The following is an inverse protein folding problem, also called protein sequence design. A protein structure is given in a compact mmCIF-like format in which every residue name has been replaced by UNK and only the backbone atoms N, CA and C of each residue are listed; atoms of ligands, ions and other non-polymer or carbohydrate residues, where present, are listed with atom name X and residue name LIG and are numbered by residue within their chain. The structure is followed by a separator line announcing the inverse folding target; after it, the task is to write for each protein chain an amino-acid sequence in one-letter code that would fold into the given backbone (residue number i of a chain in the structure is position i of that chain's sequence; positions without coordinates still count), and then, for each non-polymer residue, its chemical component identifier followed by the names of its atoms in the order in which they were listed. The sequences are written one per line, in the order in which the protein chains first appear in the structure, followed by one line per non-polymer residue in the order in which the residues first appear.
data_IF_006122591764
#
_entry.id   IF_006122591764
#
_cell.length_a   1.000
_cell.length_b   1.000
_cell.length_c   1.000
_cell.angle_alpha   90.00
_cell.angle_beta   90.00
_cell.angle_gamma   90.00
#
_symmetry.space_group_name_H-M   'P 1'
#
loop_
_entity.id
_entity.type
_entity.pdbx_description
1 polymer ?
#
# COMPACT_ATOMS: atom_id res chain seq x y z
N UNK A 1 2.69 0.29 14.68
CA UNK A 1 2.21 0.55 13.30
C UNK A 1 0.80 0.69 13.30
N UNK A 2 0.51 1.07 13.97
CA UNK A 2 -0.79 1.85 14.40
C UNK A 2 -1.05 2.92 13.04
N UNK A 3 -1.13 3.90 12.76
CA UNK A 3 -1.23 4.72 11.79
C UNK A 3 -0.60 4.91 10.42
N UNK A 4 0.96 4.06 10.80
CA UNK A 4 1.53 3.99 9.39
C UNK A 4 2.79 2.67 9.30
N UNK A 5 2.13 2.02 8.61
CA UNK A 5 2.06 0.65 8.48
C UNK A 5 3.61 0.66 7.52
N UNK A 6 4.39 -0.32 7.89
CA UNK A 6 6.11 -0.04 7.13
C UNK A 6 5.94 -1.84 7.28
N UNK A 7 6.95 -1.81 5.97
CA UNK A 7 7.57 -3.11 5.64
C UNK A 7 8.72 -3.08 5.17
N UNK A 8 9.75 -3.54 5.54
CA UNK A 8 10.83 -4.01 5.33
C UNK A 8 11.22 -4.97 4.40
N UNK A 9 12.81 -5.00 3.37
CA UNK A 9 12.52 -6.13 2.82
C UNK A 9 12.42 -7.65 3.14
N UNK A 10 12.73 -7.97 4.46
CA UNK A 10 12.27 -9.11 4.73
C UNK A 10 11.04 -10.18 4.94
N UNK A 11 10.35 -8.72 5.39
CA UNK A 11 8.57 -8.92 5.11
C UNK A 11 8.19 -9.25 3.32
N UNK A 12 8.78 -8.44 2.54
CA UNK A 12 8.12 -8.56 1.07
C UNK A 12 9.29 -9.91 0.66
N UNK A 13 10.48 -10.27 0.89
CA UNK A 13 10.91 -11.82 0.98
C UNK A 13 9.89 -12.63 1.22
N UNK A 14 9.11 -12.65 2.38
CA UNK A 14 8.22 -13.19 2.94
C UNK A 14 6.80 -13.53 2.46
N UNK A 15 6.30 -12.47 2.09
CA UNK A 15 4.72 -12.22 1.65
C UNK A 15 5.20 -11.38 0.04
N UNK A 16 6.11 -11.87 -0.64
CA UNK A 16 5.74 -11.24 -2.17
C UNK A 16 4.61 -11.80 -3.19
N UNK A 17 4.75 -13.14 -2.80
CA UNK A 17 3.76 -14.10 -3.35
C UNK A 17 2.14 -13.59 -4.10
N UNK A 18 2.11 -12.99 -5.18
CA UNK A 18 0.59 -12.44 -5.85
C UNK A 18 0.73 -11.28 -5.73
N UNK A 19 1.81 -10.73 -5.40
CA UNK A 19 1.97 -9.21 -5.66
C UNK A 19 3.07 -8.76 -7.28
N UNK A 20 2.28 -7.51 -7.40
CA UNK A 20 3.20 -7.22 -8.61
C UNK A 20 4.52 -5.53 -7.85
N UNK A 21 4.86 -5.93 -8.44
CA UNK A 21 6.21 -4.44 -8.03
C UNK A 21 6.67 -3.84 -9.12
N UNK A 22 6.66 -2.43 -8.46
CA UNK A 22 6.96 -1.44 -9.69
C UNK A 22 8.04 -1.36 -8.75
N UNK A 23 9.16 0.31 -9.61
CA UNK A 23 10.31 1.01 -9.32
C UNK A 23 9.83 2.19 -8.67
N UNK A 24 8.59 2.55 -8.51
CA UNK A 24 7.97 3.99 -8.54
C UNK A 24 8.36 5.26 -8.97
N UNK A 25 8.41 6.16 -8.43
CA UNK A 25 8.64 7.31 -8.86
C UNK A 25 10.05 7.74 -9.14
N UNK A 26 10.25 9.31 -8.53
CA UNK A 26 11.31 9.46 -7.84
C UNK A 26 12.04 9.10 -7.18
N UNK A 27 11.34 8.82 -6.16
CA UNK A 27 11.39 8.35 -4.69
C UNK A 27 11.60 7.36 -4.44
N UNK A 28 11.69 6.67 -5.69
CA UNK A 28 12.14 4.88 -5.18
C UNK A 28 13.21 4.53 -4.94
N UNK A 29 13.99 3.39 -4.57
CA UNK A 29 14.85 3.08 -4.09
C UNK A 29 15.87 3.42 -5.45
N UNK A 30 15.33 2.92 -6.15
CA UNK A 30 16.42 2.63 -8.08
C UNK A 30 16.44 3.60 -8.27
N UNK A 31 15.61 5.25 -8.49
CA UNK A 31 15.46 6.56 -8.93
C UNK A 31 16.68 7.23 -7.99
N UNK A 32 16.29 6.97 -6.42
CA UNK A 32 17.25 7.85 -5.56
C UNK A 32 18.68 7.21 -5.79
N UNK A 33 18.92 5.72 -5.98
CA UNK A 33 20.66 5.56 -6.30
C UNK A 33 21.08 6.00 -7.49
N UNK A 34 20.21 5.95 -8.66
CA UNK A 34 20.58 7.36 -9.81
C UNK A 34 20.73 8.51 -9.49
N UNK A 35 19.48 9.21 -8.87
CA UNK A 35 20.27 10.57 -8.78
C UNK A 35 21.42 10.93 -8.06
N UNK A 36 22.19 9.78 -7.29
CA UNK A 36 23.06 10.11 -6.06
C UNK A 36 24.56 8.87 -7.33
N UNK A 37 24.32 9.03 -8.50
CA UNK A 37 25.32 8.62 -9.00
C UNK A 37 25.60 7.41 -8.78
N UNK A 38 24.92 6.49 -8.41
CA UNK A 38 25.28 5.23 -7.25
C UNK A 38 24.63 4.17 -8.44
N UNK A 39 25.14 4.18 -9.16
CA UNK A 39 24.42 3.22 -10.81
C UNK A 39 24.69 1.85 -10.14
N UNK A 40 25.67 1.50 -9.38
CA UNK A 40 26.18 0.01 -8.72
C UNK A 40 25.32 -0.06 -7.72
N UNK A 41 24.75 0.33 -7.01
CA UNK A 41 23.37 0.75 -6.00
C UNK A 41 22.35 0.09 -6.36
N UNK A 42 22.00 0.86 -7.67
CA UNK A 42 20.83 0.49 -8.32
C UNK A 42 20.89 -0.47 -9.13
N UNK A 43 21.58 -1.08 -9.60
CA UNK A 43 21.71 -2.60 -10.14
C UNK A 43 21.55 -3.39 -9.28
N UNK A 44 22.27 -3.18 -7.81
CA UNK A 44 21.76 -4.08 -7.18
C UNK A 44 20.51 -4.42 -6.30
N UNK A 45 19.92 -3.26 -6.52
CA UNK A 45 18.44 -3.12 -5.78
C UNK A 45 17.65 -3.60 -6.80
N UNK A 46 17.80 -3.63 -8.32
CA UNK A 46 17.10 -4.00 -9.88
C UNK A 46 17.15 -5.48 -9.64
N UNK A 47 18.42 -6.00 -8.63
CA UNK A 47 18.63 -7.45 -8.96
C UNK A 47 17.80 -7.89 -7.91
N UNK A 48 17.59 -7.63 -6.50
CA UNK A 48 17.53 -7.80 -5.40
C UNK A 48 15.66 -8.08 -6.02
N UNK A 49 14.90 -7.22 -6.22
CA UNK A 49 13.10 -7.13 -6.43
C UNK A 49 13.15 -8.16 -7.52
N UNK A 50 14.49 -8.30 -8.39
CA UNK A 50 14.18 -9.51 -9.91
C UNK A 50 13.89 -10.82 -9.17
N UNK A 51 14.92 -10.81 -7.90
CA UNK A 51 15.27 -12.03 -7.54
C UNK A 51 13.64 -12.45 -6.19
N UNK A 52 13.24 -11.60 -5.98
CA UNK A 52 12.31 -11.58 -5.17
C UNK A 52 10.83 -12.07 -5.27
N UNK A 53 10.66 -10.91 -6.74
CA UNK A 53 8.91 -10.72 -7.98
C UNK A 53 9.26 -11.56 -8.85
N UNK A 54 10.45 -11.88 -9.26
CA UNK A 54 10.87 -12.59 -10.68
C UNK A 54 10.42 -11.55 -11.97
N UNK A 55 9.13 -12.38 -12.45
CA UNK A 55 8.62 -11.67 -13.45
C UNK A 55 7.58 -10.52 -13.65
N UNK A 56 7.02 -10.42 -11.93
CA UNK A 56 6.29 -9.60 -12.03
C UNK A 56 6.68 -8.36 -10.76
N UNK A 57 8.09 -8.03 -11.53
CA UNK A 57 8.71 -6.65 -10.69
C UNK A 57 9.04 -5.82 -12.29
N UNK A 58 8.97 -4.53 -12.54
CA UNK A 58 8.80 -3.43 -13.79
C UNK A 58 9.37 -2.44 -13.06
N UNK A 59 10.54 -1.40 -14.22
CA UNK A 59 10.66 -0.86 -13.80
C UNK A 59 9.49 0.11 -14.65
N UNK A 60 9.55 1.38 -13.95
CA UNK A 60 8.97 2.56 -13.81
C UNK A 60 9.31 3.90 -14.79
N UNK A 61 8.70 4.34 -15.85
CA UNK A 61 8.99 5.27 -16.70
C UNK A 61 7.89 6.34 -16.48
N UNK A 62 8.57 7.60 -16.05
CA UNK A 62 7.76 8.59 -15.85
C UNK A 62 8.00 10.02 -16.44
N UNK A 63 7.42 10.84 -17.16
CA UNK A 63 7.54 11.87 -17.50
C UNK A 63 6.44 13.00 -17.05
N UNK A 64 6.99 14.11 -16.31
CA UNK A 64 5.69 15.23 -16.15
C UNK A 64 6.47 16.87 -16.54
N UNK A 65 6.32 16.80 -18.24
CA UNK A 65 7.01 18.02 -18.50
C UNK A 65 6.25 19.10 -18.07
N UNK A 66 6.11 20.21 -17.35
CA UNK A 66 5.09 20.97 -16.91
C UNK A 66 5.32 22.30 -18.09
N UNK A 67 6.30 22.34 -18.54
CA UNK A 67 6.65 24.11 -19.12
C UNK A 67 6.93 25.14 -18.31
N UNK A 68 7.12 25.06 -17.33
CA UNK A 68 7.63 25.76 -16.17
C UNK A 68 9.24 25.33 -15.98
N UNK A 69 10.05 26.16 -16.04
CA UNK A 69 11.37 25.99 -16.06
C UNK A 69 12.19 25.73 -14.73
N UNK A 70 11.29 26.15 -13.74
CA UNK A 70 11.48 25.87 -12.34
C UNK A 70 11.14 24.75 -11.75
N UNK A 71 9.60 23.79 -12.24
CA UNK A 71 9.10 22.71 -11.64
C UNK A 71 10.29 21.91 -12.77
N UNK A 72 10.34 22.22 -13.75
CA UNK A 72 10.64 20.94 -14.81
C UNK A 72 12.39 20.62 -14.25
N UNK A 73 13.18 21.86 -13.77
CA UNK A 73 14.20 21.72 -13.03
C UNK A 73 14.56 20.13 -12.00
N UNK A 74 13.71 20.55 -11.60
CA UNK A 74 13.32 19.49 -9.81
C UNK A 74 12.73 18.08 -10.29
N UNK A 75 11.82 18.34 -11.47
CA UNK A 75 11.10 16.76 -11.68
C UNK A 75 11.39 16.47 -13.18
N UNK A 76 10.89 17.15 -13.80
CA UNK A 76 11.30 16.53 -15.24
C UNK A 76 12.59 16.35 -15.84
N UNK A 77 13.61 17.13 -15.10
CA UNK A 77 15.38 16.98 -15.65
C UNK A 77 15.79 15.60 -15.14
N UNK A 78 15.06 15.33 -13.75
CA UNK A 78 15.64 14.06 -13.16
C UNK A 78 14.89 12.96 -13.49
N UNK A 79 13.81 13.28 -14.22
CA UNK A 79 12.97 11.78 -14.78
C UNK A 79 13.42 11.57 -15.86
N UNK A 80 13.92 12.76 -16.87
CA UNK A 80 15.02 11.99 -18.07
C UNK A 80 16.27 11.05 -18.08
N UNK A 81 16.93 12.04 -16.90
CA UNK A 81 18.44 11.20 -16.18
C UNK A 81 17.85 9.89 -15.94
N UNK A 82 16.76 9.77 -14.95
CA UNK A 82 16.73 8.00 -13.96
C UNK A 82 15.96 7.43 -15.82
N UNK A 83 15.03 7.63 -16.08
CA UNK A 83 14.43 6.80 -17.64
C UNK A 83 15.88 6.51 -18.42
N UNK A 84 16.63 7.39 -18.40
CA UNK A 84 17.70 6.96 -19.32
C UNK A 84 18.40 5.45 -18.31
N UNK A 85 18.99 5.76 -17.11
CA UNK A 85 19.31 4.45 -16.64
C UNK A 85 18.32 3.73 -16.30
N UNK A 86 17.34 3.43 -16.01
CA UNK A 86 16.23 2.62 -15.80
C UNK A 86 16.14 1.58 -17.42
N UNK A 87 16.03 2.27 -18.55
CA UNK A 87 16.37 1.42 -19.57
C UNK A 87 17.67 0.71 -19.80
N UNK A 88 18.42 1.49 -19.27
CA UNK A 88 20.06 0.51 -19.47
C UNK A 88 19.83 -0.96 -18.60
N UNK A 89 19.30 -0.41 -17.14
CA UNK A 89 19.36 -1.26 -15.94
C UNK A 89 18.43 -2.27 -16.82
N UNK A 90 17.02 -2.16 -17.46
CA UNK A 90 16.22 -3.09 -18.03
C UNK A 90 17.01 -3.76 -18.84
N UNK A 91 17.56 -3.41 -19.48
CA UNK A 91 18.36 -4.39 -20.84
C UNK A 91 19.71 -5.05 -19.97
N UNK A 92 20.28 -4.70 -18.66
CA UNK A 92 21.20 -5.37 -18.12
C UNK A 92 20.77 -6.78 -17.59
N UNK A 93 19.32 -6.18 -16.44
CA UNK A 93 18.93 -7.18 -15.59
C UNK A 93 17.46 -7.93 -16.66
N UNK A 94 17.16 -8.04 -17.34
CA UNK A 94 16.01 -8.32 -18.01
C UNK A 94 15.31 -8.22 -17.17
N UNK A 95 14.79 -6.88 -16.68
CA UNK A 95 13.32 -6.96 -15.88
C UNK A 95 12.54 -5.81 -17.36
N UNK A 96 11.12 -5.94 -17.38
CA UNK A 96 10.44 -5.41 -18.21
C UNK A 96 9.96 -3.77 -17.62
N UNK A 97 9.91 -2.73 -18.24
CA UNK A 97 9.43 -1.37 -17.76
C UNK A 97 7.82 -1.07 -18.67
N UNK A 98 7.34 -0.11 -17.75
CA UNK A 98 5.89 0.46 -17.81
C UNK A 98 6.12 2.03 -18.05
N UNK A 99 5.11 2.55 -17.96
CA UNK A 99 4.96 4.31 -18.39
C UNK A 99 3.87 4.29 -17.85
N UNK A 100 3.96 5.18 -16.99
CA UNK A 100 2.75 5.88 -15.77
C UNK A 100 2.83 7.70 -15.40
N UNK A 101 2.29 7.82 -15.04
CA UNK A 101 1.82 9.11 -14.94
C UNK A 101 1.77 9.49 -13.73
N UNK A 102 1.95 8.64 -12.43
CA UNK A 102 2.14 8.60 -11.00
C UNK A 102 0.90 10.00 -10.27
N UNK A 103 -0.67 9.42 -10.95
CA UNK A 103 -1.77 9.94 -10.85
C UNK A 103 -1.85 10.38 -9.18
N UNK A 104 -2.11 11.65 -9.11
CA UNK A 104 -2.49 12.17 -7.68
C UNK A 104 -4.30 12.95 -7.79
N UNK A 105 -4.70 13.29 -9.01
CA UNK A 105 -5.88 13.82 -9.41
C UNK A 105 -6.51 13.42 -10.35
N UNK A 106 -7.98 13.46 -10.60
CA UNK A 106 -8.39 12.83 -12.22
C UNK A 106 -8.73 14.27 -13.36
N UNK A 107 -8.77 15.25 -13.38
CA UNK A 107 -8.61 16.25 -14.09
C UNK A 107 -7.41 16.99 -13.92
N UNK A 108 -7.07 17.55 -15.35
CA UNK A 108 -6.28 18.46 -15.32
C UNK A 108 -6.58 19.99 -14.81
N UNK A 109 -7.83 20.29 -14.44
CA UNK A 109 -7.82 21.12 -14.02
C UNK A 109 -8.17 21.29 -12.31
N UNK A 110 -8.28 19.93 -11.90
CA UNK A 110 -8.36 19.42 -10.07
C UNK A 110 -6.70 19.85 -9.77
N UNK A 111 -5.58 20.48 -10.79
CA UNK A 111 -3.70 20.40 -10.19
C UNK A 111 -4.05 21.25 -9.05
N UNK A 112 -5.20 22.72 -9.45
CA UNK A 112 -4.68 23.57 -7.90
C UNK A 112 -5.65 23.75 -6.80
N UNK A 113 -7.16 22.47 -7.10
CA UNK A 113 -7.63 22.20 -5.43
C UNK A 113 -6.29 20.90 -5.06
N UNK A 114 -5.84 20.46 -5.91
CA UNK A 114 -4.34 19.35 -5.32
C UNK A 114 -3.81 20.05 -4.73
N UNK A 115 -2.78 20.88 -5.35
CA UNK A 115 -1.97 22.00 -4.56
C UNK A 115 -2.64 22.61 -3.21
N UNK A 116 -3.62 22.86 -2.95
CA UNK A 116 -4.19 23.50 -1.96
C UNK A 116 -4.24 22.39 -0.66
N UNK A 117 -5.06 21.33 -0.61
CA UNK A 117 -4.68 19.66 -0.33
C UNK A 117 -3.80 19.63 0.50
N UNK A 118 -2.36 19.81 -0.19
CA UNK A 118 -1.13 19.36 0.07
C UNK A 118 -0.84 20.40 1.03
N UNK A 119 -1.29 21.92 0.79
CA UNK A 119 -0.84 22.74 1.63
C UNK A 119 -1.72 22.44 3.09
N UNK A 120 -3.18 22.03 3.48
CA UNK A 120 -4.09 21.76 4.57
C UNK A 120 -3.32 20.60 4.96
N UNK A 121 -2.93 19.02 4.45
CA UNK A 121 -2.08 18.57 4.91
C UNK A 121 -0.96 18.53 5.53
N UNK A 122 -0.13 19.51 4.91
CA UNK A 122 1.35 19.93 5.48
C UNK A 122 1.44 20.64 5.82
N UNK A 123 0.51 21.35 6.85
CA UNK A 123 0.38 22.88 7.88
C UNK A 123 1.47 23.96 6.95
N UNK A 124 1.24 23.60 5.53
CA UNK A 124 2.03 25.29 4.99
C UNK A 124 1.24 25.92 4.13
N UNK A 125 1.78 27.04 3.88
CA UNK A 125 1.18 28.09 3.45
C UNK A 125 1.33 27.90 1.59
N UNK A 126 0.46 28.60 0.61
CA UNK A 126 0.63 28.82 -0.63
C UNK A 126 2.08 29.44 -1.24
N UNK A 127 2.65 30.30 -0.18
CA UNK A 127 3.41 31.16 -0.77
C UNK A 127 5.00 30.66 0.19
N UNK A 128 4.81 29.66 0.39
CA UNK A 128 5.88 28.77 1.41
C UNK A 128 6.93 28.21 0.23
N UNK A 129 8.64 29.13 -0.11
CA UNK A 129 9.56 28.49 -0.84
C UNK A 129 9.64 26.75 -1.06
N UNK A 130 9.53 26.65 0.46
CA UNK A 130 9.87 25.10 0.74
C UNK A 130 9.14 24.26 0.97
N UNK A 131 7.73 24.41 0.11
CA UNK A 131 6.79 23.21 0.47
C UNK A 131 7.04 22.62 -0.35
N UNK A 132 6.48 21.39 -0.48
CA UNK A 132 6.22 20.08 -1.48
C UNK A 132 5.07 20.78 -2.61
N UNK A 133 5.67 20.45 -3.53
CA UNK A 133 4.90 20.96 -5.15
C UNK A 133 5.06 20.14 -6.36
N UNK A 134 3.90 19.75 -6.88
CA UNK A 134 3.43 18.65 -8.15
C UNK A 134 4.00 19.67 -9.69
N UNK A 135 3.76 19.10 -10.33
CA UNK A 135 4.31 19.69 -12.14
C UNK A 135 3.12 20.31 -12.66
N UNK A 136 1.62 19.53 -11.95
CA UNK A 136 0.24 19.81 -12.29
C UNK A 136 0.11 18.80 -13.51
N UNK A 137 1.08 17.72 -13.76
CA UNK A 137 0.76 16.68 -14.74
C UNK A 137 0.76 15.58 -14.30
N UNK A 138 0.52 15.48 -13.13
CA UNK A 138 -0.06 14.04 -12.00
C UNK A 138 -1.39 13.55 -12.17
N UNK A 139 -2.42 14.19 -13.59
CA UNK A 139 -4.19 13.71 -13.59
C UNK A 139 -3.64 12.49 -14.44
N UNK A 140 -5.00 11.87 -14.55
CA UNK A 140 -5.15 10.78 -15.10
C UNK A 140 -5.05 11.07 -16.95
N UNK A 141 -4.40 10.94 -17.42
CA UNK A 141 -4.03 11.28 -18.30
C UNK A 141 -4.58 9.84 -19.73
N UNK A 142 -5.43 9.98 -20.59
CA UNK A 142 -5.75 8.76 -21.68
C UNK A 142 -4.54 8.15 -22.24
N UNK A 143 -4.75 6.96 -22.73
CA UNK A 143 -4.28 6.23 -23.35
C UNK A 143 -3.43 7.21 -24.83
N UNK A 144 -3.86 7.68 -25.10
CA UNK A 144 -3.34 8.85 -26.46
C UNK A 144 -2.41 9.32 -26.18
N UNK A 145 -2.58 10.66 -24.94
CA UNK A 145 -1.68 11.51 -24.05
C UNK A 145 -0.88 10.47 -23.68
N UNK A 146 -0.91 9.24 -23.07
CA UNK A 146 0.17 8.89 -23.08
C UNK A 146 1.64 7.90 -23.88
N UNK A 147 0.64 7.86 -25.07
CA UNK A 147 1.31 7.62 -26.47
C UNK A 147 1.72 9.03 -26.45
N UNK A 148 1.30 9.63 -26.78
CA UNK A 148 2.18 10.98 -26.98
C UNK A 148 3.44 11.22 -26.44
N UNK A 149 3.33 10.98 -24.68
CA UNK A 149 4.17 11.28 -24.17
C UNK A 149 5.44 10.37 -24.02
N UNK A 150 4.99 9.03 -24.17
CA UNK A 150 6.31 8.15 -24.93
C UNK A 150 6.40 7.70 -25.85
N UNK A 151 6.48 8.52 -26.77
CA UNK A 151 6.33 7.92 -28.37
C UNK A 151 7.39 6.70 -28.99
N UNK A 152 8.29 6.92 -28.34
CA UNK A 152 9.90 6.12 -28.45
C UNK A 152 9.81 4.64 -27.71
N UNK A 153 8.43 4.81 -27.09
CA UNK A 153 8.33 3.49 -25.83
C UNK A 153 7.09 2.50 -26.14
N UNK A 154 6.74 2.26 -27.32
CA UNK A 154 5.30 1.52 -27.15
C UNK A 154 5.06 0.45 -26.35
N UNK A 155 6.58 -0.26 -26.23
CA UNK A 155 6.27 -1.51 -25.61
C UNK A 155 6.06 -1.06 -24.16
N UNK A 156 6.48 -0.43 -23.76
CA UNK A 156 6.15 0.02 -22.04
C UNK A 156 4.71 0.16 -21.86
N UNK A 157 4.18 0.64 -22.98
CA UNK A 157 2.85 0.99 -22.67
C UNK A 157 1.92 -0.19 -23.18
N UNK A 158 2.45 -0.95 -24.18
CA UNK A 158 1.93 -2.77 -23.80
C UNK A 158 2.07 -3.35 -22.82
N UNK A 159 2.79 -3.28 -22.30
CA UNK A 159 3.61 -3.98 -20.89
C UNK A 159 2.05 -3.70 -19.67
N UNK A 160 1.68 -2.47 -19.84
CA UNK A 160 0.63 -2.41 -18.75
C UNK A 160 -1.16 -2.99 -18.64
N UNK A 161 -1.01 -3.53 -20.04
CA UNK A 161 -2.25 -4.05 -20.39
C UNK A 161 -1.43 -5.77 -19.99
N UNK A 162 -0.49 -6.15 -19.68
CA UNK A 162 0.03 -7.51 -19.71
C UNK A 162 0.14 -7.19 -17.45
N UNK A 163 -0.05 -6.15 -17.68
CA UNK A 163 0.07 -6.24 -15.55
C UNK A 163 -1.24 -5.92 -15.43
N UNK A 164 -2.08 -5.57 -16.00
CA UNK A 164 -3.52 -5.82 -15.82
C UNK A 164 -4.47 -7.16 -16.21
N UNK A 165 -3.92 -7.65 -16.90
CA UNK A 165 -4.30 -8.92 -17.34
C UNK A 165 -3.89 -10.20 -16.53
N UNK A 166 -2.83 -10.43 -15.43
CA UNK A 166 -2.24 -10.58 -14.66
C UNK A 166 -3.58 -10.43 -13.16
N UNK A 167 -3.68 -9.33 -13.27
CA UNK A 167 -5.00 -8.86 -11.66
C UNK A 167 -6.14 -10.07 -11.88
N UNK A 168 -6.42 -10.74 -11.04
CA UNK A 168 -7.49 -12.21 -10.80
C UNK A 168 -8.38 -11.22 -9.79
N UNK A 169 -9.45 -11.22 -10.19
CA UNK A 169 -10.87 -10.63 -9.06
C UNK A 169 -10.32 -10.70 -7.80
N UNK A 170 -10.31 -10.07 -6.54
CA UNK A 170 -10.27 -10.62 -5.30
C UNK A 170 -11.03 -9.25 -4.34
N UNK A 171 -11.22 -9.97 -3.18
CA UNK A 171 -11.72 -9.51 -2.16
C UNK A 171 -10.75 -9.25 -0.69
N UNK A 172 -10.35 -7.57 -0.83
CA UNK A 172 -10.13 -7.33 0.68
C UNK A 172 -10.41 -7.56 1.83
N UNK A 173 -12.06 -7.12 1.48
CA UNK A 173 -12.78 -6.83 2.62
C UNK A 173 -13.00 -8.34 3.40
N UNK A 174 -13.00 -8.42 4.51
CA UNK A 174 -13.50 -9.55 5.61
C UNK A 174 -14.00 -9.23 6.82
N UNK A 175 -14.30 -10.09 7.46
CA UNK A 175 -15.31 -9.81 8.94
C UNK A 175 -14.00 -9.44 9.70
N UNK A 176 -14.48 -8.26 10.47
CA UNK A 176 -12.85 -7.72 11.72
C UNK A 176 -12.62 -9.13 12.38
N UNK A 177 -11.41 -9.28 12.53
CA UNK A 177 -10.32 -10.41 13.18
C UNK A 177 -10.35 -9.11 14.76
N UNK A 178 -11.13 -10.14 15.51
CA UNK A 178 -11.08 -9.93 17.26
C UNK A 178 -9.66 -10.53 17.42
N UNK A 179 -8.62 -9.94 18.01
CA UNK A 179 -7.46 -10.78 18.43
C UNK A 179 -8.56 -11.09 19.44
N UNK A 180 -7.77 -12.80 20.02
CA UNK A 180 -8.24 -13.57 20.94
C UNK A 180 -6.48 -13.36 22.16
N UNK A 181 -6.88 -12.83 23.11
CA UNK A 181 -5.75 -12.43 24.27
C UNK A 181 -6.65 -13.31 25.56
N UNK A 182 -6.01 -14.37 25.47
CA UNK A 182 -6.38 -15.02 26.73
C UNK A 182 -5.96 -14.42 27.85
N UNK A 183 -6.39 -14.37 28.96
CA UNK A 183 -5.71 -13.39 30.49
C UNK A 183 -4.93 -14.67 31.12
N UNK A 184 -3.92 -13.61 31.34
CA UNK A 184 -2.53 -14.98 31.65
C UNK A 184 -3.62 -15.42 33.09
N UNK A 185 -2.93 -16.78 33.84
CA UNK A 185 -3.74 -17.69 34.76
C UNK A 185 -3.97 -16.97 35.94
N UNK A 186 -3.14 -15.87 36.07
CA UNK A 186 -2.84 -15.38 37.41
C UNK A 186 -4.38 -14.26 37.46
N UNK A 187 -5.11 -13.99 36.57
CA UNK A 187 -5.98 -13.07 36.26
C UNK A 187 -7.89 -13.96 35.86
N UNK A 188 -7.42 -14.99 35.58
CA UNK A 188 -8.23 -15.80 35.63
C UNK A 188 -9.32 -15.59 37.25
N UNK A 189 -10.49 -15.06 36.90
CA UNK A 189 -11.10 -14.84 37.82
C UNK A 189 -11.90 -16.64 38.77
N UNK A 190 -12.02 -16.55 40.10
CA UNK A 190 -12.40 -18.03 40.59
C UNK A 190 -13.88 -18.60 40.19
N UNK A 191 -14.03 -19.77 39.43
CA UNK A 191 -15.62 -20.02 39.12
C UNK A 191 -16.83 -19.34 39.51
N UNK A 192 -16.75 -19.79 40.97
CA UNK A 192 -18.03 -18.66 42.06
C UNK A 192 -17.77 -17.07 41.43
N UNK A 193 -16.97 -16.78 41.58
CA UNK A 193 -16.90 -15.25 41.17
C UNK A 193 -17.19 -14.43 40.05
N UNK A 194 -16.64 -15.37 38.75
CA UNK A 194 -17.26 -15.21 37.59
C UNK A 194 -18.58 -15.57 37.33
N UNK A 195 -19.28 -16.68 37.75
CA UNK A 195 -20.63 -17.50 38.15
C UNK A 195 -21.15 -15.87 38.47
N UNK A 196 -21.02 -15.60 39.83
CA UNK A 196 -21.85 -14.52 40.39
C UNK A 196 -21.86 -13.10 39.54
N UNK A 197 -20.37 -13.05 38.77
CA UNK A 197 -20.68 -11.77 37.84
C UNK A 197 -21.71 -11.97 36.99
N UNK A 198 -21.48 -13.33 36.12
CA UNK A 198 -22.33 -13.18 34.58
C UNK A 198 -23.74 -13.21 35.43
N UNK A 199 -24.27 -13.83 36.25
CA UNK A 199 -25.53 -13.70 37.01
C UNK A 199 -26.06 -12.30 37.14
N UNK A 200 -25.29 -11.30 37.63
CA UNK A 200 -25.72 -10.07 37.90
C UNK A 200 -25.48 -9.27 36.76
N UNK A 201 -25.77 -9.61 35.44
CA UNK A 201 -25.23 -9.03 33.92
C UNK A 201 -26.50 -9.76 33.34
N UNK A 202 -27.32 -10.85 33.28
CA UNK A 202 -28.06 -11.26 32.40
C UNK A 202 -29.49 -11.35 32.96
N UNK A 203 -30.09 -10.77 32.28
CA UNK A 203 -31.53 -10.92 32.77
C UNK A 203 -32.98 -11.74 31.94
N UNK A 204 -32.09 -13.04 31.50
CA UNK A 204 -32.98 -13.74 30.37
C UNK A 204 -33.01 -14.78 31.31
N UNK A 205 -33.90 -15.48 31.84
CA UNK A 205 -34.56 -16.75 32.88
C UNK A 205 -33.74 -18.06 32.46
N UNK A 206 -33.61 -18.06 30.90
CA UNK A 206 -33.40 -19.41 30.77
C UNK A 206 -31.99 -19.59 30.37
N UNK A 207 -31.39 -17.99 29.70
CA UNK A 207 -29.87 -18.37 29.95
C UNK A 207 -28.99 -18.13 31.41
N UNK A 208 -30.31 -17.78 32.53
CA UNK A 208 -30.20 -17.42 34.02
C UNK A 208 -29.86 -19.27 34.37
N UNK A 209 -30.59 -19.95 34.14
CA UNK A 209 -30.87 -21.43 34.79
C UNK A 209 -29.64 -22.18 33.42
N UNK A 210 -28.82 -21.97 32.56
CA UNK A 210 -28.07 -22.60 31.62
C UNK A 210 -26.91 -21.87 32.52
N UNK A 211 -26.20 -20.96 33.32
CA UNK A 211 -25.27 -20.29 33.75
C UNK A 211 -25.43 -21.40 35.00
N UNK A 212 -26.35 -21.46 35.88
CA UNK A 212 -26.46 -21.87 37.13
C UNK A 212 -26.22 -23.98 37.01
N UNK A 213 -26.42 -23.75 35.85
CA UNK A 213 -26.09 -25.75 35.93
C UNK A 213 -24.69 -26.06 35.04
N UNK A 214 -23.75 -24.59 35.26
CA UNK A 214 -22.67 -24.56 34.95
C UNK A 214 -21.79 -25.17 36.23
N UNK A 215 -20.72 -25.96 36.40
CA UNK A 215 -20.33 -26.09 37.23
C UNK A 215 -18.28 -25.72 37.41
N UNK A 216 -17.95 -25.47 36.09
CA UNK A 216 -16.57 -25.38 35.84
C UNK A 216 -16.22 -24.11 35.14
N UNK A 217 -14.90 -23.63 35.08
CA UNK A 217 -14.76 -22.49 34.62
C UNK A 217 -14.93 -22.81 32.86
N UNK A 218 -14.39 -23.71 32.36
CA UNK A 218 -14.65 -24.28 31.24
C UNK A 218 -16.01 -24.78 30.52
N UNK A 219 -17.23 -25.30 31.52
CA UNK A 219 -18.46 -25.45 31.08
C UNK A 219 -18.90 -23.55 30.67
N UNK A 220 -18.80 -22.81 31.42
CA UNK A 220 -19.21 -21.40 31.36
C UNK A 220 -18.18 -20.80 30.23
N UNK A 221 -17.32 -21.10 29.71
CA UNK A 221 -17.14 -20.53 28.30
C UNK A 221 -17.03 -21.34 27.51
N UNK A 222 -17.91 -22.70 27.31
CA UNK A 222 -18.59 -22.99 26.53
C UNK A 222 -20.06 -22.49 26.54
N UNK A 223 -20.52 -22.30 27.52
CA UNK A 223 -22.17 -21.61 27.62
C UNK A 223 -21.90 -20.46 26.42
N UNK A 224 -20.96 -19.50 27.25
CA UNK A 224 -20.52 -18.03 26.60
C UNK A 224 -20.21 -17.91 25.35
N UNK A 225 -19.81 -19.12 24.62
CA UNK A 225 -19.36 -19.35 22.65
C UNK A 225 -20.74 -19.52 22.40
N UNK A 226 -21.73 -20.82 22.78
CA UNK A 226 -23.03 -21.07 22.55
C UNK A 226 -23.72 -19.95 22.30
N UNK A 227 -23.82 -19.15 24.01
CA UNK A 227 -24.87 -17.80 24.32
C UNK A 227 -24.78 -17.01 22.75
N UNK A 228 -23.28 -16.69 22.28
CA UNK A 228 -22.81 -15.77 21.37
C UNK A 228 -23.67 -16.00 19.92
N UNK A 229 -22.87 -17.81 19.25
CA UNK A 229 -23.51 -18.06 18.12
C UNK A 229 -25.34 -18.22 17.94
N UNK A 230 -25.86 -17.95 19.48
CA UNK A 230 -27.29 -18.24 18.92
C UNK A 230 -27.76 -16.41 19.15
N UNK A 231 -26.94 -15.60 19.86
CA UNK A 231 -27.09 -14.12 18.84
C UNK A 231 -26.92 -13.67 17.51
N UNK A 232 -26.38 -14.61 16.66
CA UNK A 232 -25.69 -13.99 15.61
C UNK A 232 -26.66 -14.94 14.65
N UNK A 233 -27.51 -15.82 14.78
CA UNK A 233 -28.34 -16.15 13.78
C UNK A 233 -29.38 -15.82 14.01
#
# INVERSE_FOLDING_TARGET
FYYKPRIDKKLLEQYHEGLICCSACLGGEVPQAIMRNDMEEAEQVVRWFKSVFGDDYYLELQLHPSGDPRKDADVYENQLLVNKALLELSAKCGVKYICSNDVHFILAEDAVAHDHLICLNTGRDLDDPNRMRYTFQEYLKSPEEMAQLFPDHPEALATTLEIADKVEEYKLTHAPLMPNFPPPPEFHMPFEELRESLVKKIEDQEELARIDACHSVEELDAWAEESKERSES
#
